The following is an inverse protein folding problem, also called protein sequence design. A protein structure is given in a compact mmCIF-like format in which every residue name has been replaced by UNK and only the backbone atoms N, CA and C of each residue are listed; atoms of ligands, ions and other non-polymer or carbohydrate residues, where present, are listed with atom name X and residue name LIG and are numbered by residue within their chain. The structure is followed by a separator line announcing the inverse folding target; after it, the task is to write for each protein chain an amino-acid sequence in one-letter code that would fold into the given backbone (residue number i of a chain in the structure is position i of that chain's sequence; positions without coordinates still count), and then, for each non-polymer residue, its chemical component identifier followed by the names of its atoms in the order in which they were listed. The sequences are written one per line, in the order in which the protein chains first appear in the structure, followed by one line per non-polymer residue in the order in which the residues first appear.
data_IF_491368395188
#
_entry.id   IF_491368395188
#
_cell.length_a   1.000
_cell.length_b   1.000
_cell.length_c   1.000
_cell.angle_alpha   90.00
_cell.angle_beta   90.00
_cell.angle_gamma   90.00
#
_symmetry.space_group_name_H-M   'P 1'
#
loop_
_entity.id
_entity.type
_entity.pdbx_description
1 polymer ?
#
# COMPACT_ATOMS: atom_id res chain seq x y z
N UNK A 1 -3.24 -15.27 1.75
CA UNK A 1 -2.24 -15.06 2.03
C UNK A 1 -1.06 -14.97 0.60
N UNK A 2 -0.50 -13.63 0.54
CA UNK A 2 0.57 -12.94 -0.37
C UNK A 2 2.17 -13.58 -0.19
N UNK A 3 2.84 -13.62 -0.75
CA UNK A 3 4.62 -14.04 -0.53
C UNK A 3 4.68 -13.73 -1.65
N UNK A 4 6.21 -12.59 -1.48
CA UNK A 4 7.15 -13.09 -2.23
C UNK A 4 8.55 -13.32 -1.95
N UNK A 5 9.44 -13.07 -2.90
CA UNK A 5 10.70 -13.49 -2.53
C UNK A 5 11.24 -12.61 -1.94
N UNK A 6 11.20 -11.47 -1.66
CA UNK A 6 11.97 -10.70 -1.11
C UNK A 6 11.47 -8.88 -1.38
N UNK A 7 11.32 -7.90 0.22
CA UNK A 7 11.17 -6.65 -0.44
C UNK A 7 12.18 -6.16 -1.37
N UNK A 8 11.70 -5.36 -2.20
CA UNK A 8 12.61 -4.77 -3.37
C UNK A 8 12.71 -5.91 -4.44
N UNK A 9 12.48 -7.27 -4.69
CA UNK A 9 12.57 -8.31 -5.39
C UNK A 9 11.00 -8.60 -5.96
N UNK A 10 10.28 -8.55 -5.42
CA UNK A 10 8.75 -9.16 -5.62
C UNK A 10 7.72 -7.65 -5.76
N UNK A 11 7.41 -6.96 -6.53
CA UNK A 11 7.04 -5.80 -6.86
C UNK A 11 5.29 -5.43 -7.24
N UNK A 12 4.65 -5.35 -6.58
CA UNK A 12 3.49 -4.49 -7.17
C UNK A 12 3.22 -3.23 -7.37
N UNK A 13 3.00 -2.46 -7.96
CA UNK A 13 3.18 -0.87 -8.62
C UNK A 13 1.70 -0.71 -9.48
N UNK A 14 1.80 0.41 -9.23
CA UNK A 14 0.65 0.95 -10.53
C UNK A 14 0.94 2.66 -10.13
N UNK A 15 0.14 3.29 -10.74
CA UNK A 15 0.85 5.05 -11.21
C UNK A 15 -0.53 6.09 -11.04
N UNK A 16 -1.94 5.25 -9.97
CA UNK A 16 -2.74 5.78 -10.35
C UNK A 16 -2.73 7.35 -8.96
N UNK A 17 -3.53 8.63 -9.10
CA UNK A 17 -3.59 9.24 -8.48
C UNK A 17 -4.85 9.94 -8.53
N UNK A 18 -5.31 10.73 -7.31
CA UNK A 18 -6.46 11.60 -7.31
C UNK A 18 -6.24 12.67 -7.83
N UNK A 19 -5.68 13.39 -7.86
CA UNK A 19 -5.13 14.77 -9.55
C UNK A 19 -5.47 13.84 -10.63
N UNK A 20 -4.91 12.77 -10.81
CA UNK A 20 -5.07 11.97 -12.60
C UNK A 20 -7.00 11.57 -12.70
N UNK A 21 -7.31 11.77 -12.15
CA UNK A 21 -8.89 11.57 -12.11
C UNK A 21 -9.73 10.49 -10.93
N UNK A 22 -8.82 9.90 -10.15
CA UNK A 22 -9.36 8.57 -9.74
C UNK A 22 -9.65 9.67 -8.07
N UNK A 23 -10.69 8.57 -7.36
CA UNK A 23 -10.53 9.12 -6.19
C UNK A 23 -9.35 8.52 -5.29
N UNK A 24 -9.15 8.96 -4.06
CA UNK A 24 -8.00 8.69 -3.41
C UNK A 24 -7.84 6.77 -2.64
N UNK A 25 -9.13 6.43 -2.38
CA UNK A 25 -9.32 5.09 -2.23
C UNK A 25 -8.88 4.79 -3.78
N UNK A 26 -9.38 4.81 -4.58
CA UNK A 26 -9.22 4.06 -5.91
C UNK A 26 -7.91 3.88 -6.76
N UNK A 27 -7.55 5.15 -5.98
CA UNK A 27 -5.97 4.95 -6.44
C UNK A 27 -4.60 4.22 -6.29
N UNK A 28 -5.26 3.13 -4.83
CA UNK A 28 -4.32 2.31 -4.10
C UNK A 28 -3.86 1.51 -5.63
N UNK A 29 -2.29 1.07 -5.52
CA UNK A 29 -2.09 0.41 -6.37
C UNK A 29 -2.49 -1.67 -5.44
N UNK A 30 -2.57 -1.54 -4.63
CA UNK A 30 -3.14 -2.76 -4.04
C UNK A 30 -4.12 -2.35 -3.09
N UNK A 31 -5.16 -3.26 -2.98
CA UNK A 31 -6.17 -3.19 -2.39
C UNK A 31 -6.53 -4.68 -1.49
N UNK A 32 -5.83 -4.42 0.13
CA UNK A 32 -6.23 -5.85 0.86
C UNK A 32 -7.93 -6.06 1.57
N UNK A 33 -8.78 -6.44 1.09
CA UNK A 33 -9.73 -6.66 2.03
C UNK A 33 -10.51 -7.57 2.60
N UNK A 34 -10.28 -9.00 2.08
CA UNK A 34 -10.44 -10.49 2.68
C UNK A 34 -10.47 -10.14 4.29
N UNK A 35 -10.59 -10.40 5.23
CA UNK A 35 -10.41 -10.77 6.75
C UNK A 35 -9.06 -11.82 6.77
N UNK A 36 -8.52 -11.88 7.63
CA UNK A 36 -7.20 -12.56 8.02
C UNK A 36 -6.35 -12.29 6.78
N UNK A 37 -6.29 -11.47 6.09
CA UNK A 37 -4.93 -11.27 4.74
C UNK A 37 -3.66 -10.87 5.40
N UNK A 38 -2.96 -11.72 4.95
CA UNK A 38 -1.74 -11.88 5.32
C UNK A 38 -0.61 -11.81 3.97
N UNK A 39 0.40 -10.54 4.10
CA UNK A 39 1.33 -10.29 2.88
C UNK A 39 2.30 -10.34 3.69
N UNK A 40 3.25 -10.95 2.92
CA UNK A 40 5.00 -11.32 3.62
C UNK A 40 5.98 -11.05 2.48
N UNK A 41 7.09 -10.35 2.58
CA UNK A 41 8.41 -10.52 1.56
C UNK A 41 8.09 -9.71 0.41
N UNK A 42 7.36 -9.02 -0.13
CA UNK A 42 6.58 -7.98 -0.76
C UNK A 42 6.65 -6.77 -0.48
N UNK A 43 7.01 -5.93 -1.49
CA UNK A 43 6.51 -4.78 -2.16
C UNK A 43 5.17 -4.01 -2.51
N UNK A 44 5.06 -3.02 -1.84
CA UNK A 44 3.81 -2.00 -2.69
C UNK A 44 4.35 -1.43 -2.97
N UNK A 45 3.99 -0.11 -4.25
CA UNK A 45 4.54 0.87 -4.57
C UNK A 45 3.40 1.76 -5.10
N UNK A 46 3.44 2.94 -5.07
CA UNK A 46 2.57 3.87 -6.47
C UNK A 46 3.51 4.75 -7.15
N UNK A 47 3.88 4.60 -8.16
CA UNK A 47 5.01 5.77 -9.13
C UNK A 47 3.97 6.96 -9.29
N UNK A 48 2.97 7.35 -9.49
CA UNK A 48 2.29 8.54 -9.62
C UNK A 48 2.84 10.06 -8.71
N UNK A 49 3.50 11.03 -9.64
CA UNK A 49 3.71 11.88 -9.55
C UNK A 49 3.29 12.44 -7.93
N UNK A 50 4.20 12.96 -7.35
CA UNK A 50 3.50 13.82 -6.13
C UNK A 50 3.01 14.77 -5.90
N UNK A 51 2.55 15.49 -7.57
CA UNK A 51 2.07 16.90 -7.65
C UNK A 51 1.04 16.51 -7.81
N UNK A 52 0.58 15.42 -8.44
CA UNK A 52 -0.79 14.72 -8.51
C UNK A 52 -1.65 14.69 -7.42
N UNK A 53 -1.34 15.23 -5.95
CA UNK A 53 -2.48 14.94 -4.31
C UNK A 53 -2.14 13.12 -4.17
N UNK A 54 -3.18 12.90 -3.72
CA UNK A 54 -3.68 11.66 -3.12
C UNK A 54 -2.82 10.22 -3.97
N UNK A 55 -1.57 9.69 -3.49
CA UNK A 55 -0.87 8.23 -4.48
C UNK A 55 -1.24 7.31 -3.51
N UNK A 56 -2.07 6.70 -3.27
CA UNK A 56 -2.02 5.38 -2.52
C UNK A 56 -1.42 4.21 -2.87
N UNK A 57 -0.36 3.65 -2.21
CA UNK A 57 -0.12 2.36 -2.30
C UNK A 57 -0.85 1.08 -2.52
N UNK A 58 -1.16 1.27 -0.91
CA UNK A 58 -1.89 0.44 -0.01
C UNK A 58 -3.19 0.68 0.50
N UNK A 59 -4.02 0.00 -0.05
CA UNK A 59 -5.21 0.38 1.00
C UNK A 59 -5.82 -0.82 1.74
N UNK A 60 -6.20 -1.06 2.92
CA UNK A 60 -6.24 -2.19 3.71
C UNK A 60 -8.02 -1.91 4.50
N UNK A 61 -8.80 -3.05 4.10
CA UNK A 61 -10.15 -2.97 4.93
C UNK A 61 -10.13 -4.04 5.61
N UNK A 62 -9.28 -4.83 5.38
CA UNK A 62 -9.11 -6.53 5.99
C UNK A 62 -9.21 -6.45 7.71
N UNK A 63 -10.10 -7.44 8.10
CA UNK A 63 -9.95 -7.43 9.94
C UNK A 63 -8.52 -8.56 10.36
N UNK A 64 -8.24 -8.37 11.34
CA UNK A 64 -6.98 -9.45 11.28
C UNK A 64 -5.36 -9.54 10.38
N UNK A 65 -5.90 -8.37 10.18
CA UNK A 65 -4.71 -8.59 8.29
C UNK A 65 -3.30 -8.49 9.33
N UNK A 66 -1.81 -9.00 8.73
CA UNK A 66 -0.50 -9.20 8.92
C UNK A 66 0.05 -8.62 7.39
N UNK A 67 1.04 -7.60 7.95
CA UNK A 67 2.19 -7.57 6.92
C UNK A 67 2.86 -7.51 7.36
N UNK A 68 4.26 -8.46 6.82
CA UNK A 68 5.15 -9.11 7.51
C UNK A 68 6.62 -8.94 6.76
N UNK A 69 7.72 -8.03 7.02
CA UNK A 69 8.57 -7.83 6.06
C UNK A 69 8.05 -7.78 4.60
N UNK A 70 7.23 -6.28 4.37
CA UNK A 70 7.33 -5.61 3.39
C UNK A 70 7.47 -4.47 3.09
N UNK A 71 7.49 -3.70 1.82
CA UNK A 71 7.65 -2.29 2.15
C UNK A 71 6.33 -1.70 1.25
N UNK A 72 6.12 -0.28 1.55
CA UNK A 72 4.84 0.58 1.25
C UNK A 72 5.26 1.75 0.42
N UNK A 73 5.62 2.18 -0.57
CA UNK A 73 5.93 3.15 -0.77
C UNK A 73 5.50 4.14 -1.86
N UNK A 74 5.27 5.06 -1.60
CA UNK A 74 4.63 6.21 -2.20
C UNK A 74 4.97 8.18 -2.00
N UNK A 75 3.96 8.71 -2.76
CA UNK A 75 4.62 10.23 -1.82
C UNK A 75 3.00 10.36 -0.97
N UNK A 76 2.36 11.39 -1.14
CA UNK A 76 1.02 11.49 -0.49
C UNK A 76 -0.21 10.08 -0.37
N UNK A 77 -0.56 10.04 1.09
CA UNK A 77 -1.36 8.73 1.41
C UNK A 77 -0.82 7.41 0.71
N UNK A 78 0.41 7.35 1.41
CA UNK A 78 0.89 6.23 0.73
C UNK A 78 0.64 5.11 1.25
N UNK A 79 -0.20 4.44 2.91
CA UNK A 79 -0.87 3.81 3.05
C UNK A 79 -1.81 4.43 3.97
N UNK A 80 -3.29 3.39 3.42
CA UNK A 80 -4.41 3.76 3.82
C UNK A 80 -5.04 2.45 4.36
N UNK A 81 -4.94 2.85 5.93
CA UNK A 81 -5.53 2.11 6.69
C UNK A 81 -6.62 2.57 7.26
N UNK A 82 -7.64 2.36 6.31
CA UNK A 82 -9.14 2.41 6.21
C UNK A 82 -10.12 1.79 7.46
N UNK A 83 -10.12 0.18 7.53
CA UNK A 83 -10.67 -0.07 8.64
C UNK A 83 -10.29 -1.00 9.44
N UNK A 84 -10.33 -1.89 10.86
CA UNK A 84 -10.23 -2.99 11.39
C UNK A 84 -8.90 -2.92 11.67
N UNK A 85 -8.60 -4.42 12.41
CA UNK A 85 -7.58 -4.67 13.12
C UNK A 85 -6.47 -5.04 12.11
N UNK A 86 -5.31 -4.24 11.90
CA UNK A 86 -4.07 -4.48 11.22
C UNK A 86 -3.12 -4.53 12.00
N UNK A 87 -1.92 -5.02 11.65
CA UNK A 87 -0.46 -5.31 12.24
C UNK A 87 0.56 -5.25 11.04
N UNK A 88 1.46 -4.50 11.64
CA UNK A 88 2.80 -3.99 10.41
C UNK A 88 4.01 -4.38 11.41
N UNK A 89 4.48 -5.20 10.77
CA UNK A 89 5.94 -5.61 11.63
C UNK A 89 6.94 -5.56 10.45
N UNK A 90 8.37 -5.51 10.79
CA UNK A 90 9.14 -5.15 10.31
C UNK A 90 9.16 -4.58 8.68
N UNK A 91 8.45 -3.61 8.57
CA UNK A 91 7.73 -2.90 7.30
C UNK A 91 8.24 -2.13 7.17
N UNK A 92 9.01 -1.31 6.05
CA UNK A 92 9.39 -0.07 5.53
C UNK A 92 8.20 0.68 4.72
N UNK A 93 8.09 1.95 5.81
CA UNK A 93 6.90 2.66 4.58
C UNK A 93 7.59 4.50 4.59
N UNK A 94 7.21 4.38 3.32
CA UNK A 94 8.20 5.89 2.89
C UNK A 94 6.79 6.73 2.15
N UNK A 95 6.66 7.66 2.73
CA UNK A 95 5.98 8.79 2.20
C UNK A 95 6.44 10.30 2.39
N UNK A 96 5.38 11.41 1.94
CA UNK A 96 5.40 12.81 1.83
C UNK A 96 4.74 13.15 2.92
N UNK A 97 5.27 13.90 3.81
CA UNK A 97 4.02 15.21 4.80
C UNK A 97 3.84 15.99 3.25
N UNK A 98 2.16 16.20 3.39
CA UNK A 98 1.94 17.66 2.32
C UNK A 98 2.54 18.53 2.68
#
# INVERSE_FOLDING_TARGET
MLVGDGKGITIITGSKSAGGGSTTRRSASFGAGGDGFIARDISFVNTASPSKGQVVALVVTADKSVFYRCSIIGYQDTLYTLSNQQFYRETDIYGTKT
#
